data_IF_611746053035
#
_entry.id   IF_611746053035
#
_cell.length_a   1.000
_cell.length_b   1.000
_cell.length_c   1.000
_cell.angle_alpha   90.00
_cell.angle_beta   90.00
_cell.angle_gamma   90.00
#
_symmetry.space_group_name_H-M   'P 1'
#
loop_
_entity.id
_entity.type
_entity.pdbx_description
1 polymer ?
#
# COMPACT_ATOMS: atom_id res chain seq x y z
N UNK A 1 -62.93 -21.22 -18.18
CA UNK A 1 -62.02 -21.17 -16.90
C UNK A 1 -61.04 -21.27 -16.95
N UNK A 2 -59.98 -19.97 -17.22
CA UNK A 2 -59.14 -19.70 -16.34
C UNK A 2 -57.48 -19.95 -15.84
N UNK A 3 -56.72 -19.56 -16.28
CA UNK A 3 -55.25 -19.67 -15.78
C UNK A 3 -54.59 -20.73 -15.42
N UNK A 4 -53.82 -21.49 -16.20
CA UNK A 4 -52.33 -20.76 -16.15
C UNK A 4 -51.43 -20.97 -15.00
N UNK A 5 -50.56 -21.85 -14.75
CA UNK A 5 -49.95 -21.72 -13.27
C UNK A 5 -48.61 -21.02 -14.01
N UNK A 6 -47.93 -20.71 -13.19
CA UNK A 6 -47.11 -19.64 -12.97
C UNK A 6 -45.76 -20.53 -12.43
N UNK A 7 -44.83 -20.78 -13.71
CA UNK A 7 -43.60 -21.13 -13.28
C UNK A 7 -42.76 -19.97 -12.94
N UNK A 8 -42.60 -19.57 -11.35
CA UNK A 8 -41.48 -18.67 -10.55
C UNK A 8 -40.15 -19.27 -11.36
N UNK A 9 -39.44 -19.09 -12.16
CA UNK A 9 -38.26 -18.99 -12.35
C UNK A 9 -37.65 -18.35 -11.52
N UNK A 10 -37.19 -18.30 -10.06
CA UNK A 10 -36.48 -17.32 -9.48
C UNK A 10 -34.38 -17.37 -10.04
N UNK A 11 -34.68 -16.65 -10.99
CA UNK A 11 -33.36 -15.73 -11.19
C UNK A 11 -32.57 -15.58 -9.56
N UNK A 12 -31.70 -16.44 -9.63
CA UNK A 12 -30.20 -16.48 -8.62
C UNK A 12 -29.38 -15.50 -9.75
N UNK A 13 -29.47 -14.14 -9.64
CA UNK A 13 -28.58 -13.74 -10.20
C UNK A 13 -27.09 -13.36 -8.81
N UNK A 14 -25.98 -13.75 -9.40
CA UNK A 14 -24.89 -13.63 -8.40
C UNK A 14 -25.06 -12.58 -8.37
N UNK A 15 -25.29 -11.99 -6.95
CA UNK A 15 -24.92 -10.53 -6.78
C UNK A 15 -23.16 -10.13 -7.60
N UNK A 16 -23.03 -9.29 -7.80
CA UNK A 16 -21.09 -8.86 -8.40
C UNK A 16 -20.80 -9.10 -7.24
N UNK A 17 -19.88 -9.60 -6.63
CA UNK A 17 -18.84 -9.22 -5.42
C UNK A 17 -18.21 -7.49 -5.98
N UNK A 18 -18.75 -6.61 -6.13
CA UNK A 18 -18.30 -5.40 -6.26
C UNK A 18 -16.77 -5.65 -5.47
N UNK A 19 -15.88 -5.85 -5.69
CA UNK A 19 -14.79 -5.84 -5.23
C UNK A 19 -14.00 -4.41 -4.16
N UNK A 20 -15.24 -4.86 -3.45
CA UNK A 20 -15.32 -3.42 -2.19
C UNK A 20 -14.08 -2.76 -2.30
N UNK A 21 -13.60 -1.59 -2.72
CA UNK A 21 -12.38 -1.12 -2.72
C UNK A 21 -11.49 -0.69 -1.73
N UNK A 22 -10.48 -1.43 -1.69
CA UNK A 22 -9.85 -1.47 -0.15
C UNK A 22 -9.26 0.05 0.66
N UNK A 23 -9.88 1.11 -0.24
CA UNK A 23 -9.52 2.28 0.25
C UNK A 23 -10.26 3.30 -0.21
N UNK A 24 -10.60 4.32 0.30
CA UNK A 24 -11.78 5.13 -0.34
C UNK A 24 -10.90 5.83 -1.40
N UNK A 25 -11.70 6.49 -2.51
CA UNK A 25 -10.69 7.55 -3.64
C UNK A 25 -11.17 8.72 -3.05
N UNK A 26 -10.17 9.63 -3.24
CA UNK A 26 -10.13 11.26 -2.53
C UNK A 26 -8.31 11.39 -2.55
N UNK A 27 -8.50 12.75 -1.71
CA UNK A 27 -7.59 13.43 -1.10
C UNK A 27 -7.48 12.70 -0.17
N UNK A 28 -5.89 12.87 -0.05
CA UNK A 28 -4.95 11.68 1.37
C UNK A 28 -4.20 12.47 1.89
N UNK A 29 -3.82 12.33 3.00
CA UNK A 29 -2.35 12.74 3.74
C UNK A 29 -2.19 11.98 4.34
N UNK A 30 -0.36 11.68 4.26
CA UNK A 30 0.24 10.49 4.23
C UNK A 30 1.17 11.36 5.18
N UNK A 31 2.22 10.76 6.44
CA UNK A 31 3.18 11.10 7.01
C UNK A 31 4.42 9.81 7.35
N UNK A 32 5.40 9.79 6.81
CA UNK A 32 6.38 8.53 7.19
C UNK A 32 7.88 9.22 8.02
N UNK A 33 7.68 8.40 9.46
CA UNK A 33 9.29 8.99 10.19
C UNK A 33 10.26 7.25 10.26
N UNK A 34 11.20 8.20 10.20
CA UNK A 34 12.20 7.44 9.88
C UNK A 34 12.79 6.46 11.40
N UNK A 35 12.21 5.54 11.27
CA UNK A 35 12.38 4.88 13.20
C UNK A 35 14.04 3.98 13.38
N UNK A 36 14.12 3.69 12.31
CA UNK A 36 16.34 3.67 11.99
C UNK A 36 16.56 3.71 10.70
N UNK A 37 17.79 3.71 10.48
CA UNK A 37 18.67 3.77 9.81
C UNK A 37 19.97 3.26 10.16
N UNK A 38 20.36 2.24 9.14
CA UNK A 38 22.14 1.69 9.39
C UNK A 38 22.41 1.51 8.02
N UNK A 39 23.46 2.09 7.65
CA UNK A 39 24.43 2.36 6.31
C UNK A 39 25.88 2.56 6.52
N UNK A 40 26.29 0.76 6.60
CA UNK A 40 27.55 0.72 6.99
C UNK A 40 28.15 1.68 5.64
N UNK A 41 29.53 2.25 6.31
CA UNK A 41 30.56 3.07 5.89
C UNK A 41 30.23 4.78 5.36
N UNK A 42 28.72 4.88 6.00
CA UNK A 42 28.12 6.35 6.14
C UNK A 42 28.60 6.74 7.37
N UNK A 43 28.85 7.96 7.93
CA UNK A 43 29.51 8.76 8.67
C UNK A 43 27.89 8.82 9.98
N UNK A 44 28.63 8.63 10.58
CA UNK A 44 27.37 8.19 12.17
C UNK A 44 26.25 9.02 12.22
N UNK A 45 26.67 10.27 12.05
CA UNK A 45 26.09 11.74 12.22
C UNK A 45 24.64 12.20 10.97
N UNK A 46 24.84 10.90 9.48
CA UNK A 46 23.99 10.93 8.74
C UNK A 46 22.61 10.23 9.01
N UNK A 47 23.55 8.73 9.69
CA UNK A 47 22.01 8.35 10.34
C UNK A 47 21.02 8.86 11.69
N UNK A 48 22.07 9.48 12.40
CA UNK A 48 21.43 10.57 13.35
C UNK A 48 20.57 11.43 13.02
N UNK A 49 20.83 12.21 11.96
CA UNK A 49 20.13 12.96 11.21
C UNK A 49 19.17 13.27 11.05
N UNK A 50 18.62 11.58 10.06
CA UNK A 50 17.69 10.94 9.42
C UNK A 50 16.90 10.13 10.69
N UNK A 51 16.95 9.80 11.66
CA UNK A 51 16.41 9.06 12.84
C UNK A 51 15.20 10.34 13.28
N UNK A 52 14.14 9.61 13.15
CA UNK A 52 13.00 10.55 13.48
C UNK A 52 12.54 11.50 13.19
N UNK A 53 13.41 12.00 11.94
CA UNK A 53 12.93 12.56 10.32
C UNK A 53 11.20 12.17 10.02
N UNK A 54 10.46 13.26 9.84
CA UNK A 54 8.59 12.71 9.68
C UNK A 54 8.74 13.78 8.25
N UNK A 55 9.00 12.89 6.95
CA UNK A 55 8.16 13.77 6.12
C UNK A 55 6.53 13.40 5.58
N UNK A 56 5.56 14.36 5.44
CA UNK A 56 4.68 14.61 5.07
C UNK A 56 4.26 14.99 3.66
N UNK A 57 3.25 14.42 2.63
CA UNK A 57 3.11 14.33 1.88
C UNK A 57 1.36 14.19 1.76
N UNK A 58 0.74 15.27 0.65
CA UNK A 58 -0.93 14.92 0.13
C UNK A 58 -0.85 14.78 -1.10
N UNK A 59 -1.88 13.56 -1.51
CA UNK A 59 -1.94 12.72 -2.55
C UNK A 59 -2.78 12.69 -3.28
N UNK A 60 -3.78 12.10 -4.13
CA UNK A 60 -4.83 11.67 -4.18
C UNK A 60 -4.86 10.62 -5.22
N UNK A 61 -5.81 9.97 -4.64
CA UNK A 61 -6.37 8.29 -5.05
C UNK A 61 -7.67 8.57 -5.72
N UNK A 62 -7.25 8.13 -7.08
CA UNK A 62 -8.68 7.74 -7.81
C UNK A 62 -9.47 6.43 -7.76
N UNK A 63 -10.69 6.30 -7.96
CA UNK A 63 -11.49 5.29 -7.86
C UNK A 63 -10.91 4.01 -8.58
N UNK A 64 -9.89 4.38 -9.55
CA UNK A 64 -9.66 2.78 -10.37
C UNK A 64 -8.65 2.62 -9.50
N UNK A 65 -7.60 3.21 -9.27
CA UNK A 65 -5.95 3.28 -7.65
C UNK A 65 -6.89 2.67 -7.00
N UNK A 66 -8.51 3.08 -5.92
CA UNK A 66 -8.71 2.55 -4.76
C UNK A 66 -9.06 1.09 -4.66
N UNK A 67 -9.63 0.51 -6.25
CA UNK A 67 -10.24 -0.55 -6.68
C UNK A 67 -8.76 -1.96 -7.02
N UNK A 68 -7.75 -1.28 -7.36
CA UNK A 68 -6.42 -2.07 -7.91
C UNK A 68 -6.06 -2.42 -6.75
N UNK A 69 -5.61 -1.36 -5.98
CA UNK A 69 -5.03 -1.30 -4.31
C UNK A 69 -3.59 -1.17 -5.30
N UNK A 70 -2.70 -1.28 -4.47
CA UNK A 70 -1.21 -0.82 -4.30
C UNK A 70 -0.23 -1.79 -4.97
N UNK A 71 -0.92 -3.18 -4.88
CA UNK A 71 0.01 -3.60 -6.03
C UNK A 71 -0.29 -3.35 -7.80
N UNK A 72 -1.16 -3.05 -8.21
CA UNK A 72 -1.22 -2.56 -9.43
C UNK A 72 -0.22 -1.64 -10.08
N UNK A 73 -0.01 -0.85 -8.43
CA UNK A 73 1.25 0.66 -8.64
C UNK A 73 2.61 -0.17 -8.53
N UNK A 74 2.82 -0.74 -8.01
CA UNK A 74 4.07 -1.70 -7.61
C UNK A 74 4.12 -2.42 -9.03
N UNK A 75 3.51 -3.08 -9.49
CA UNK A 75 4.20 -4.03 -10.83
C UNK A 75 3.87 -3.50 -11.45
N UNK A 76 4.00 -2.35 -11.90
CA UNK A 76 4.60 -1.14 -13.40
C UNK A 76 6.02 -1.23 -13.00
N UNK A 77 6.81 -1.16 -12.08
CA UNK A 77 8.39 -1.75 -11.48
C UNK A 77 8.84 -2.88 -12.20
N UNK A 78 9.29 -3.57 -13.36
CA UNK A 78 9.20 -4.36 -13.93
C UNK A 78 11.11 -5.34 -13.06
N UNK A 79 11.54 -4.44 -12.31
CA UNK A 79 12.37 -5.08 -11.43
C UNK A 79 12.24 -5.37 -9.76
N UNK A 80 10.98 -5.17 -9.70
CA UNK A 80 10.29 -5.89 -8.44
C UNK A 80 9.71 -6.92 -8.55
N UNK A 81 9.70 -7.53 -7.68
CA UNK A 81 8.47 -8.99 -7.59
C UNK A 81 7.86 -8.69 -6.02
N UNK A 82 6.81 -9.18 -5.73
CA UNK A 82 6.20 -9.58 -5.22
C UNK A 82 6.57 -11.11 -4.54
N UNK A 83 7.03 -11.52 -3.27
CA UNK A 83 7.16 -12.45 -2.58
C UNK A 83 5.68 -13.04 -1.71
N UNK A 84 5.23 -11.94 -1.01
CA UNK A 84 4.21 -11.93 -0.17
C UNK A 84 3.08 -10.63 -0.75
N UNK A 85 1.88 -11.08 -0.92
CA UNK A 85 0.74 -9.98 -0.52
C UNK A 85 -0.73 -10.24 -0.12
N UNK A 86 -0.48 -9.23 1.22
CA UNK A 86 -2.11 -9.47 1.38
C UNK A 86 -2.84 -8.07 1.84
N UNK A 87 -4.25 -7.97 1.33
CA UNK A 87 -4.93 -6.97 2.31
C UNK A 87 -6.35 -7.32 2.68
N UNK A 88 -6.41 -8.04 3.46
CA UNK A 88 -7.44 -8.23 3.90
C UNK A 88 -8.08 -8.31 5.08
N UNK A 89 -9.41 -7.78 5.29
CA UNK A 89 -9.76 -7.78 6.91
C UNK A 89 -9.41 -6.44 7.56
N UNK A 90 -9.05 -5.74 7.08
CA UNK A 90 -8.28 -4.72 7.22
C UNK A 90 -6.84 -4.34 8.08
N UNK A 91 -5.94 -5.61 7.45
CA UNK A 91 -4.97 -6.43 7.61
C UNK A 91 -4.11 -5.88 6.11
N UNK A 92 -2.82 -5.13 6.32
CA UNK A 92 -2.05 -5.46 5.06
C UNK A 92 -0.63 -6.22 6.03
N UNK A 93 0.05 -7.07 4.86
CA UNK A 93 0.94 -7.77 4.98
C UNK A 93 1.85 -8.16 3.55
N UNK A 94 3.04 -6.86 3.20
CA UNK A 94 3.63 -7.46 2.05
C UNK A 94 4.80 -7.27 2.10
N UNK A 95 5.49 -8.05 1.51
CA UNK A 95 6.69 -7.75 0.91
C UNK A 95 7.26 -7.95 -0.54
N UNK A 96 8.07 -7.60 -0.89
CA UNK A 96 8.74 -7.18 -2.07
C UNK A 96 10.19 -7.58 -2.50
N UNK A 97 10.96 -7.71 -3.59
CA UNK A 97 12.31 -7.85 -3.80
C UNK A 97 12.13 -7.13 -5.12
N UNK A 98 12.94 -5.99 -4.95
CA UNK A 98 13.30 -5.10 -6.17
C UNK A 98 14.86 -5.16 -6.79
N UNK A 99 15.15 -6.24 -8.01
CA UNK A 99 17.01 -5.62 -8.12
C UNK A 99 17.26 -4.17 -8.97
N UNK A 100 17.96 -3.58 -8.31
CA UNK A 100 18.65 -2.36 -8.26
C UNK A 100 20.09 -1.98 -8.00
N UNK A 101 20.74 -1.29 -9.11
CA UNK A 101 22.09 -0.76 -8.35
C UNK A 101 22.99 -1.95 -8.48
N UNK A 102 22.95 -3.27 -9.28
CA UNK A 102 24.05 -4.45 -9.14
C UNK A 102 23.44 -5.36 -7.48
N UNK A 103 22.62 -4.90 -6.67
CA UNK A 103 22.34 -5.35 -5.46
C UNK A 103 20.63 -5.74 -5.69
N UNK A 104 20.14 -5.76 -4.32
CA UNK A 104 18.52 -6.21 -4.00
C UNK A 104 18.37 -5.72 -3.16
N UNK A 105 17.03 -4.84 -3.10
CA UNK A 105 16.08 -4.46 -2.15
C UNK A 105 15.45 -4.99 -1.65
N UNK A 106 14.85 -5.86 -0.34
CA UNK A 106 13.92 -6.28 0.11
C UNK A 106 13.22 -5.21 1.10
N UNK A 107 11.88 -4.67 0.78
CA UNK A 107 10.74 -4.36 1.69
C UNK A 107 9.39 -5.11 1.81
N UNK A 108 9.46 -4.95 3.11
CA UNK A 108 8.34 -5.47 3.96
C UNK A 108 7.24 -4.46 4.88
N UNK A 109 6.01 -5.16 4.49
CA UNK A 109 5.16 -3.83 5.27
C UNK A 109 4.36 -4.35 5.75
N UNK A 110 4.31 -3.83 7.28
CA UNK A 110 2.84 -4.61 7.88
C UNK A 110 1.80 -3.67 8.75
N UNK A 111 0.62 -3.98 8.77
CA UNK A 111 0.08 -2.61 9.82
C UNK A 111 -1.82 -3.35 8.92
N UNK A 112 -2.59 -2.00 9.47
CA UNK A 112 -3.99 -2.01 9.43
C UNK A 112 -4.18 -0.34 8.22
N UNK A 113 -5.43 -0.71 7.70
CA UNK A 113 -5.98 0.19 7.20
C UNK A 113 -7.36 -0.38 7.20
N UNK A 114 -7.85 1.25 6.71
CA UNK A 114 -9.35 0.88 7.23
C UNK A 114 -9.75 1.55 5.25
N UNK A 115 -10.96 2.13 5.62
CA UNK A 115 -11.33 2.26 4.11
C UNK A 115 -11.13 4.58 4.00
N UNK A 116 -10.40 4.68 4.98
CA UNK A 116 -10.05 6.34 5.18
C UNK A 116 -8.46 6.55 6.24
N UNK A 117 -8.19 5.35 6.24
CA UNK A 117 -6.97 5.71 7.30
C UNK A 117 -5.86 4.28 6.89
N UNK A 118 -4.80 4.44 7.38
CA UNK A 118 -3.67 3.35 7.10
C UNK A 118 -2.53 3.74 8.68
N UNK A 119 -2.07 2.48 9.10
CA UNK A 119 -1.01 2.72 10.19
C UNK A 119 0.09 1.70 9.38
N UNK A 120 1.57 1.78 9.22
CA UNK A 120 1.62 0.31 8.59
C UNK A 120 3.51 0.52 9.24
N UNK A 121 3.62 -0.28 9.73
CA UNK A 121 5.59 -0.43 9.63
C UNK A 121 6.18 -0.88 8.57
N UNK A 122 7.28 -0.04 8.15
CA UNK A 122 7.95 -0.91 7.09
C UNK A 122 9.28 -1.29 7.31
N UNK A 123 10.04 -1.93 6.54
CA UNK A 123 11.06 -2.27 6.69
C UNK A 123 11.81 -2.61 5.15
N UNK A 124 13.20 -1.86 5.32
CA UNK A 124 13.60 -2.02 3.98
C UNK A 124 15.03 -2.36 4.55
N UNK A 125 15.21 -3.42 3.28
CA UNK A 125 17.13 -3.46 3.54
C UNK A 125 17.55 -3.72 1.89
N UNK A 126 18.84 -3.12 1.75
CA UNK A 126 19.36 -2.98 0.48
C UNK A 126 20.83 -3.58 0.60
N UNK A 127 20.72 -4.60 -0.82
CA UNK A 127 22.76 -4.88 -0.44
C UNK A 127 23.06 -4.25 -1.89
N UNK A 128 24.58 -4.48 -2.13
CA UNK A 128 25.35 -4.60 -3.02
C UNK A 128 26.29 -3.19 -2.75
N UNK A 129 26.47 -2.34 -3.77
CA UNK A 129 27.54 -1.24 -3.58
C UNK A 129 27.73 -0.18 -2.28
N UNK A 130 25.81 -0.32 -2.43
CA UNK A 130 25.50 0.75 -0.99
C UNK A 130 24.56 -0.18 -0.01
N UNK A 131 25.19 -0.52 0.91
CA UNK A 131 24.45 -1.56 2.00
C UNK A 131 23.75 -0.67 3.10
N UNK A 132 22.23 -0.48 2.92
CA UNK A 132 21.47 -0.22 3.95
C UNK A 132 19.88 -0.89 4.48
N UNK A 133 19.50 -0.47 5.57
CA UNK A 133 19.00 -1.35 6.47
C UNK A 133 17.71 0.24 6.97
N UNK A 134 16.85 0.17 7.29
CA UNK A 134 16.13 1.24 6.88
C UNK A 134 14.51 0.68 7.89
N UNK A 135 13.85 1.00 9.07
CA UNK A 135 12.80 0.66 9.65
C UNK A 135 11.85 2.35 9.68
N UNK A 136 10.35 2.34 9.33
CA UNK A 136 9.76 3.24 9.24
C UNK A 136 8.10 2.96 10.10
N UNK A 137 7.85 3.91 10.22
CA UNK A 137 6.55 4.09 10.27
C UNK A 137 5.74 4.77 9.35
N UNK A 138 4.29 4.64 8.77
CA UNK A 138 3.86 5.59 8.06
C UNK A 138 2.06 5.36 8.33
N UNK A 139 2.05 6.56 8.34
CA UNK A 139 0.37 6.85 8.43
C UNK A 139 -0.20 7.70 7.77
N UNK A 140 -0.99 7.51 7.62
CA UNK A 140 -2.07 8.60 6.24
C UNK A 140 -3.74 8.50 6.72
N UNK A 141 -4.33 9.15 5.91
CA UNK A 141 -6.12 9.68 6.03
C UNK A 141 -6.43 10.46 5.15
N UNK A 142 -7.66 9.95 4.92
CA UNK A 142 -8.58 10.95 3.33
C UNK A 142 -8.42 11.95 4.25
N UNK A 143 -8.66 12.84 3.75
CA UNK A 143 -8.89 14.44 3.91
C UNK A 143 -10.20 14.85 3.15
N UNK A 144 -10.69 14.27 2.16
CA UNK A 144 -11.01 14.92 1.42
C UNK A 144 -11.65 14.38 -0.09
N UNK A 145 -12.41 15.49 -0.93
CA UNK A 145 -12.23 15.14 -2.48
C UNK A 145 -10.67 15.39 -3.03
N UNK A 146 -10.33 15.01 -4.12
CA UNK A 146 -9.60 15.62 -5.06
C UNK A 146 -9.66 17.00 -5.50
N UNK A 147 -8.97 18.11 -5.04
CA UNK A 147 -9.14 19.53 -5.69
C UNK A 147 -9.05 19.48 -7.46
N UNK A 148 -9.84 20.17 -7.87
CA UNK A 148 -9.91 20.13 -8.73
C UNK A 148 -10.87 19.30 -10.30
N UNK A 149 -11.94 18.32 -9.30
CA UNK A 149 -12.92 17.80 -9.92
C UNK A 149 -14.19 18.29 -10.58
#
# INVERSE_FOLDING_TARGET
MRFSNCLCVALLLPLPHLAQAQVQPGLWESSVTVQSIDMPGAPPQMAAMMKGKTTKQSYCITPEQAKQGPQEMLKQNPSCRFTKYSMLGGRISTEMSCQQNGGTMTARANGSYSPTSFNITSSATMTGRMSMKMTSTSTGRRIGACPGK
#
